data_IF_586372642905
#
_entry.id   IF_586372642905
#
_cell.length_a   1.000
_cell.length_b   1.000
_cell.length_c   1.000
_cell.angle_alpha   90.00
_cell.angle_beta   90.00
_cell.angle_gamma   90.00
#
_symmetry.space_group_name_H-M   'P 1'
#
loop_
_entity.id
_entity.type
_entity.pdbx_description
1 polymer ?
#
# COMPACT_ATOMS: atom_id res chain seq x y z
N UNK A 1 -5.61 -2.67 14.24
CA UNK A 1 -4.71 -2.01 12.91
C UNK A 1 -3.53 -2.58 12.41
N UNK A 2 -3.25 -3.14 11.71
CA UNK A 2 -1.87 -3.93 11.35
C UNK A 2 -0.39 -2.46 11.54
N UNK A 3 0.49 -3.12 12.03
CA UNK A 3 1.59 -1.74 11.98
C UNK A 3 2.09 -1.85 11.16
N UNK A 4 2.26 -3.07 10.14
CA UNK A 4 3.00 -3.63 8.82
C UNK A 4 2.16 -2.70 7.82
N UNK A 5 1.10 -2.38 7.75
CA UNK A 5 0.06 -1.98 6.89
C UNK A 5 0.49 -0.82 7.21
N UNK A 6 -0.44 0.20 8.37
CA UNK A 6 0.19 1.16 8.56
C UNK A 6 1.92 2.16 7.90
N UNK A 7 2.73 1.19 8.18
CA UNK A 7 3.99 1.75 7.74
C UNK A 7 4.50 1.83 6.40
N UNK A 8 3.85 0.64 5.68
CA UNK A 8 3.57 0.16 3.95
C UNK A 8 2.62 1.58 3.74
N UNK A 9 1.68 1.62 4.01
CA UNK A 9 1.05 3.45 3.64
C UNK A 9 1.15 4.30 4.03
N UNK A 10 2.15 4.62 5.17
CA UNK A 10 2.60 5.84 5.71
C UNK A 10 3.61 6.15 4.52
N UNK A 11 4.45 5.21 4.11
CA UNK A 11 6.19 5.39 3.15
C UNK A 11 5.24 5.92 2.35
N UNK A 12 4.76 5.05 1.51
CA UNK A 12 3.60 4.88 0.19
C UNK A 12 3.36 6.91 0.07
N UNK A 13 2.42 7.60 1.09
CA UNK A 13 1.94 8.70 1.13
C UNK A 13 3.48 9.43 1.46
N UNK A 14 4.32 9.30 2.06
CA UNK A 14 5.67 10.32 2.59
C UNK A 14 6.19 10.30 1.21
N UNK A 15 6.10 9.38 0.27
CA UNK A 15 6.73 8.86 -1.39
C UNK A 15 5.78 9.71 -2.27
N UNK A 16 4.92 10.18 -2.11
CA UNK A 16 3.56 11.47 -2.70
C UNK A 16 2.88 10.21 -3.20
N UNK A 17 2.64 9.06 -3.00
CA UNK A 17 1.51 7.95 -3.42
C UNK A 17 0.00 8.98 -3.94
N UNK A 18 -0.62 8.81 -4.68
CA UNK A 18 -2.12 9.22 -4.63
C UNK A 18 -2.78 8.29 -4.77
N UNK A 19 -3.93 8.18 -4.33
CA UNK A 19 -4.74 7.07 -4.08
C UNK A 19 -4.80 6.01 -3.67
N UNK A 20 -4.25 5.85 -2.39
CA UNK A 20 -4.01 5.14 -1.81
C UNK A 20 -5.28 4.51 -0.92
N UNK A 21 -4.92 2.81 -1.08
CA UNK A 21 -6.20 2.03 -0.64
C UNK A 21 -6.37 2.24 0.61
N UNK A 22 -7.58 2.44 1.51
CA UNK A 22 -7.90 2.59 3.04
C UNK A 22 -6.95 1.54 3.66
N UNK A 23 -7.16 1.43 5.03
CA UNK A 23 -5.99 0.62 5.59
C UNK A 23 -7.19 -0.77 6.03
N UNK A 24 -8.55 -0.37 6.11
CA UNK A 24 -9.71 -1.39 6.20
C UNK A 24 -9.83 -2.40 5.28
N UNK A 25 -9.62 -1.79 4.09
CA UNK A 25 -9.86 -2.62 2.31
C UNK A 25 -8.64 -3.04 2.11
N UNK A 26 -7.35 -2.76 2.69
CA UNK A 26 -6.31 -3.90 2.51
C UNK A 26 -6.43 -4.60 3.72
N UNK A 27 -6.53 -5.00 4.45
CA UNK A 27 -6.57 -5.48 5.97
C UNK A 27 -8.13 -6.59 5.51
N UNK A 28 -8.47 -6.25 4.84
CA UNK A 28 -10.02 -7.17 4.61
C UNK A 28 -9.67 -7.80 3.01
N UNK A 29 -8.81 -7.28 2.05
CA UNK A 29 -8.34 -8.02 1.16
C UNK A 29 -7.90 -9.86 1.56
N UNK A 30 -7.90 -10.44 -0.14
CA UNK A 30 -7.16 -11.61 0.06
C UNK A 30 -5.91 -11.70 -0.10
N UNK A 31 -4.76 -12.41 0.31
CA UNK A 31 -3.35 -12.44 -0.69
C UNK A 31 -3.10 -12.70 -1.40
N UNK A 32 -2.37 -11.57 -1.82
CA UNK A 32 -1.76 -11.61 -3.02
C UNK A 32 -2.53 -10.31 -3.69
N UNK A 33 -3.12 -9.75 -3.07
CA UNK A 33 -4.20 -8.20 -3.82
C UNK A 33 -3.07 -7.19 -4.11
N UNK A 34 -3.14 -6.78 -4.90
CA UNK A 34 -2.12 -5.54 -5.70
C UNK A 34 -2.75 -4.21 -5.58
N UNK A 35 -2.21 -3.47 -4.98
CA UNK A 35 -2.96 -2.04 -5.92
C UNK A 35 -1.55 -1.39 -6.25
N UNK A 36 -1.74 -0.62 -7.08
CA UNK A 36 -0.86 0.78 -7.82
C UNK A 36 -1.46 2.22 -7.87
N UNK A 37 -0.99 2.90 -7.91
CA UNK A 37 -1.25 4.14 -9.05
C UNK A 37 0.42 4.94 -9.26
N UNK A 38 -0.10 6.14 -9.31
CA UNK A 38 0.46 7.16 -9.35
C UNK A 38 0.90 8.23 -8.61
N UNK A 39 2.42 8.20 -8.62
CA UNK A 39 2.09 9.72 -7.48
C UNK A 39 2.07 11.17 -8.57
N UNK A 40 2.53 11.99 -7.46
CA UNK A 40 2.59 13.49 -7.99
C UNK A 40 3.72 13.85 -9.17
N UNK A 41 4.06 13.19 -9.49
CA UNK A 41 5.66 13.24 -10.31
C UNK A 41 5.50 12.19 -11.21
N UNK A 42 4.31 11.76 -11.38
CA UNK A 42 3.75 10.50 -12.43
C UNK A 42 4.42 9.06 -12.01
N UNK A 43 5.87 9.01 -11.37
CA UNK A 43 6.12 7.77 -11.14
C UNK A 43 4.92 7.24 -9.80
N UNK A 44 5.25 5.58 -10.65
CA UNK A 44 4.08 4.79 -10.39
C UNK A 44 4.41 3.86 -8.59
N UNK A 45 3.77 4.06 -8.46
CA UNK A 45 3.57 3.28 -6.56
C UNK A 45 2.71 1.65 -6.88
N UNK A 46 3.63 0.51 -6.00
CA UNK A 46 2.53 -0.71 -5.89
C UNK A 46 2.83 -0.78 -4.45
N UNK A 47 1.64 -1.49 -4.04
CA UNK A 47 1.24 -2.04 -2.80
C UNK A 47 0.99 -3.57 -2.66
N UNK A 48 1.46 -4.16 -2.23
CA UNK A 48 0.83 -5.79 -2.24
C UNK A 48 1.09 -6.44 -0.89
N UNK A 49 -0.24 -6.76 -0.52
CA UNK A 49 -0.42 -7.92 0.66
C UNK A 49 -0.35 -9.19 0.05
N UNK A 50 1.00 -9.79 0.61
CA UNK A 50 1.68 -11.35 0.66
C UNK A 50 0.95 -12.14 1.78
N UNK A 51 0.54 -11.52 2.94
CA UNK A 51 -0.34 -12.26 4.08
C UNK A 51 -0.52 -11.29 4.80
N UNK A 52 -1.54 -12.03 5.71
CA UNK A 52 -2.34 -10.97 7.04
C UNK A 52 -0.99 -9.96 8.18
N UNK A 53 0.38 -10.28 7.70
CA UNK A 53 1.21 -9.68 8.26
C UNK A 53 2.37 -8.74 7.52
N UNK A 54 2.72 -8.96 6.54
CA UNK A 54 3.49 -8.80 5.24
C UNK A 54 3.11 -8.19 4.06
N UNK A 55 3.55 -6.84 3.93
CA UNK A 55 3.19 -6.12 2.60
C UNK A 55 4.13 -5.52 1.93
N UNK A 56 4.56 -5.19 0.72
CA UNK A 56 5.56 -5.29 -0.24
C UNK A 56 4.86 -3.69 -1.02
N UNK A 57 5.74 -2.84 -0.46
CA UNK A 57 5.27 -1.36 -1.13
C UNK A 57 7.03 -0.89 -2.33
N UNK A 58 6.35 -0.50 -3.50
CA UNK A 58 7.58 0.00 -4.30
C UNK A 58 6.54 1.34 -4.62
N UNK A 59 7.98 2.21 -4.52
CA UNK A 59 8.34 3.40 -4.98
C UNK A 59 9.21 4.04 -6.59
#
# INVERSE_FOLDING_TARGET
>A
MNSHLNNALRELKSAGAQGLPSSESVEKATNGKKWSGKKANEEEWELVKNNNESYNCRC
#
